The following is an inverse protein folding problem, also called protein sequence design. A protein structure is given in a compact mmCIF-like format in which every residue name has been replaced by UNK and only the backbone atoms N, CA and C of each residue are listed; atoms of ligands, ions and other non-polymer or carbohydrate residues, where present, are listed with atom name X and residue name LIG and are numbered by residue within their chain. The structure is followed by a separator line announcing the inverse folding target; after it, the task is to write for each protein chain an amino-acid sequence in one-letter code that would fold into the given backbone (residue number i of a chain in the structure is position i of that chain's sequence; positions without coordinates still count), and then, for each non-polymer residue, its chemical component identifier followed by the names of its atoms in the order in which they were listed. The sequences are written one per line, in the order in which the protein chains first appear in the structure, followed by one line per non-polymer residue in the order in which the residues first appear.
data_IF_482084348023
#
_entry.id   IF_482084348023
#
_cell.length_a   1.000
_cell.length_b   1.000
_cell.length_c   1.000
_cell.angle_alpha   90.00
_cell.angle_beta   90.00
_cell.angle_gamma   90.00
#
_symmetry.space_group_name_H-M   'P 1'
#
loop_
_entity.id
_entity.type
_entity.pdbx_description
1 polymer ?
#
# COMPACT_ATOMS: atom_id res chain seq x y z
N UNK A 1 -10.26 -16.90 4.99
CA UNK A 1 -11.11 -15.86 4.51
C UNK A 1 -10.86 -14.58 3.89
N UNK A 2 -12.14 -14.27 3.61
CA UNK A 2 -12.00 -12.96 3.01
C UNK A 2 -12.78 -11.79 3.66
N UNK A 3 -12.28 -10.42 3.16
CA UNK A 3 -13.06 -9.02 3.73
C UNK A 3 -12.50 -8.24 2.02
N UNK A 4 -13.78 -7.21 2.42
CA UNK A 4 -13.60 -6.42 0.93
C UNK A 4 -13.69 -4.90 1.92
N UNK A 5 -12.54 -4.29 1.24
CA UNK A 5 -11.55 -2.89 1.88
C UNK A 5 -12.76 -1.92 0.98
N UNK A 6 -13.05 -1.03 1.60
CA UNK A 6 -13.50 0.09 0.65
C UNK A 6 -12.50 1.35 0.69
N UNK A 7 -12.50 1.71 -0.79
CA UNK A 7 -11.41 2.30 -0.96
C UNK A 7 -10.03 1.54 -1.52
N UNK A 8 -8.92 2.70 -1.95
CA UNK A 8 -7.52 2.09 -2.07
C UNK A 8 -7.15 2.03 -0.16
N UNK A 9 -5.53 0.71 -0.54
CA UNK A 9 -5.40 0.35 0.64
C UNK A 9 -4.19 -0.12 0.35
N UNK A 10 -3.27 -0.02 1.51
CA UNK A 10 -1.99 -0.75 1.40
C UNK A 10 -1.65 -1.72 1.80
N UNK A 11 -1.46 -2.63 0.93
CA UNK A 11 -1.34 -3.82 2.24
C UNK A 11 -0.38 -4.25 2.93
N UNK A 12 0.86 -3.40 2.38
CA UNK A 12 2.55 -3.27 3.52
C UNK A 12 1.51 -2.97 5.06
N UNK A 13 0.46 -2.00 5.01
CA UNK A 13 0.62 -1.41 6.19
C UNK A 13 -0.72 -2.43 7.04
N UNK A 14 -0.73 -3.72 6.56
CA UNK A 14 -1.65 -3.98 7.39
C UNK A 14 -1.16 -4.87 8.32
N UNK A 15 -1.60 -4.63 9.70
CA UNK A 15 -1.49 -5.90 10.73
C UNK A 15 -2.60 -6.58 10.97
N UNK A 16 -2.12 -7.80 10.84
CA UNK A 16 -3.21 -8.93 11.76
C UNK A 16 -2.77 -9.48 13.45
N UNK A 17 -3.59 -9.27 13.92
CA UNK A 17 -3.55 -10.22 15.25
C UNK A 17 -4.72 -10.86 15.71
N UNK A 18 -3.84 -12.40 16.20
CA UNK A 18 -5.16 -13.33 16.82
C UNK A 18 -4.94 -13.39 18.16
N UNK A 19 -6.17 -13.25 19.05
CA UNK A 19 -5.61 -12.95 20.34
C UNK A 19 -5.10 -12.32 21.10
N UNK A 20 -5.00 -10.88 20.40
CA UNK A 20 -3.45 -9.86 20.90
C UNK A 20 -2.11 -10.41 20.63
N UNK A 21 -1.58 -11.37 19.90
CA UNK A 21 -0.65 -11.93 19.07
C UNK A 21 -0.75 -11.36 17.80
N UNK A 22 0.53 -10.92 17.33
CA UNK A 22 0.54 -10.25 16.16
C UNK A 22 1.34 -11.28 15.48
N UNK A 23 0.52 -11.58 14.10
CA UNK A 23 0.87 -12.21 12.74
C UNK A 23 1.63 -11.60 12.05
N UNK A 24 2.82 -12.06 11.46
CA UNK A 24 3.68 -11.61 10.19
C UNK A 24 2.78 -11.72 8.81
N UNK A 25 3.47 -10.90 8.04
CA UNK A 25 3.46 -11.53 6.38
C UNK A 25 4.03 -13.14 6.08
N UNK A 26 4.03 -13.74 5.52
CA UNK A 26 4.63 -14.47 4.62
C UNK A 26 4.53 -14.50 3.07
N UNK A 27 5.32 -14.73 2.27
CA UNK A 27 5.24 -14.61 0.77
C UNK A 27 4.40 -15.51 0.33
N UNK A 28 4.46 -16.82 1.19
CA UNK A 28 3.62 -18.20 0.78
C UNK A 28 3.10 -18.63 1.99
N UNK A 29 2.53 -19.78 1.88
CA UNK A 29 1.99 -20.73 2.82
C UNK A 29 3.50 -21.63 3.33
N UNK A 30 3.87 -22.31 1.82
CA UNK A 30 4.87 -23.32 1.80
C UNK A 30 6.39 -22.78 2.63
N UNK A 31 5.93 -21.53 2.55
CA UNK A 31 7.68 -20.18 3.60
C UNK A 31 6.87 -20.34 5.00
N UNK A 32 6.13 -20.88 5.36
CA UNK A 32 5.87 -20.85 7.32
C UNK A 32 6.66 -22.24 7.43
N UNK A 33 7.08 -21.53 8.68
CA UNK A 33 7.23 -22.78 9.66
C UNK A 33 6.54 -23.28 10.41
N UNK A 34 6.64 -24.56 10.86
CA UNK A 34 5.27 -24.82 11.91
C UNK A 34 5.53 -24.37 13.23
N UNK A 35 3.87 -23.82 13.13
CA UNK A 35 3.58 -23.11 14.55
C UNK A 35 4.13 -21.53 14.49
N UNK A 36 5.02 -20.95 13.72
CA UNK A 36 5.11 -19.63 13.40
C UNK A 36 3.45 -18.81 12.91
N UNK A 37 3.97 -17.91 13.86
CA UNK A 37 2.19 -16.99 13.49
C UNK A 37 2.29 -15.89 12.54
N UNK A 38 2.55 -16.61 11.24
CA UNK A 38 2.32 -15.62 10.19
C UNK A 38 1.20 -16.01 9.64
N UNK A 39 0.78 -15.08 8.84
CA UNK A 39 -0.62 -15.28 7.65
C UNK A 39 -0.09 -14.65 5.53
N UNK A 40 -1.11 -15.29 5.00
CA UNK A 40 -0.29 -15.01 3.69
C UNK A 40 -1.88 -13.88 3.47
N UNK A 41 -1.46 -12.99 2.72
CA UNK A 41 -2.26 -11.43 2.85
C UNK A 41 -2.38 -12.06 0.71
N UNK A 42 -3.66 -11.68 0.32
CA UNK A 42 -3.59 -11.70 -1.06
C UNK A 42 -4.28 -10.93 -1.17
N UNK A 43 -4.51 -10.25 -1.94
CA UNK A 43 -5.64 -8.93 -2.96
C UNK A 43 -5.99 -8.93 -4.16
N UNK A 44 -7.66 -9.02 -4.25
CA UNK A 44 -8.04 -9.68 -5.09
C UNK A 44 -8.24 -8.01 -6.30
N UNK A 45 -9.34 -8.63 -7.31
CA UNK A 45 -9.48 -7.39 -8.17
C UNK A 45 -10.45 -6.51 -7.57
N UNK A 46 -11.28 -6.82 -6.71
CA UNK A 46 -12.38 -5.63 -6.25
C UNK A 46 -11.81 -5.05 -4.87
N UNK A 47 -10.77 -4.79 -4.81
CA UNK A 47 -10.16 -4.52 -2.88
C UNK A 47 -10.97 -5.98 -1.97
N UNK A 48 -10.76 -6.72 -2.54
CA UNK A 48 -11.38 -8.34 -1.70
C UNK A 48 -10.00 -8.30 -1.25
N UNK A 49 -9.63 -8.86 0.00
CA UNK A 49 -8.64 -9.26 0.58
C UNK A 49 -8.65 -10.56 1.36
N UNK A 50 -7.69 -11.57 1.04
CA UNK A 50 -8.14 -13.05 1.30
C UNK A 50 -6.78 -12.95 2.45
N UNK A 51 -7.17 -13.62 3.60
CA UNK A 51 -6.49 -13.95 4.80
C UNK A 51 -6.16 -15.57 4.74
N UNK A 52 -4.96 -16.06 4.42
CA UNK A 52 -4.53 -18.02 4.54
C UNK A 52 -3.81 -17.45 5.78
N UNK A 53 -4.08 -18.50 7.13
CA UNK A 53 -3.62 -18.57 8.03
C UNK A 53 -2.90 -20.53 8.08
N UNK A 54 -1.96 -20.86 8.63
CA UNK A 54 -1.74 -22.00 8.16
C UNK A 54 -2.42 -23.21 9.09
N UNK A 55 -2.05 -24.22 8.52
CA UNK A 55 -2.70 -25.54 8.74
C UNK A 55 -2.13 -26.09 10.04
N UNK A 56 -1.25 -25.90 10.87
CA UNK A 56 -0.43 -26.72 11.73
C UNK A 56 0.94 -27.57 11.35
N UNK A 57 1.11 -27.87 10.29
CA UNK A 57 2.23 -28.02 9.09
C UNK A 57 3.12 -27.02 9.19
N UNK A 58 2.49 -26.34 8.57
CA UNK A 58 2.61 -24.86 7.69
C UNK A 58 1.99 -23.87 8.52
N UNK A 59 2.62 -23.13 9.52
CA UNK A 59 2.35 -22.07 10.06
C UNK A 59 1.27 -22.17 11.24
N UNK A 60 0.54 -21.43 11.90
CA UNK A 60 0.10 -21.32 13.10
C UNK A 60 -1.60 -21.84 12.00
N UNK A 61 -2.31 -23.02 13.34
CA UNK A 61 -3.50 -23.07 12.61
C UNK A 61 -4.48 -22.87 13.76
N UNK A 62 -5.38 -21.80 13.63
CA UNK A 62 -6.55 -21.05 14.13
C UNK A 62 -7.46 -22.24 14.75
N UNK A 63 -7.81 -21.83 15.62
CA UNK A 63 -9.03 -22.41 16.83
C UNK A 63 -10.15 -21.47 16.00
N UNK A 64 -11.38 -22.52 16.73
CA UNK A 64 -12.62 -21.71 16.52
C UNK A 64 -12.84 -20.76 17.92
N UNK A 65 -13.68 -19.51 17.79
CA UNK A 65 -13.32 -18.80 18.56
C UNK A 65 -12.37 -18.10 19.17
N UNK A 66 -11.02 -17.76 18.36
CA UNK A 66 -10.44 -16.95 18.19
C UNK A 66 -10.39 -15.50 17.32
N UNK A 67 -10.19 -14.52 18.48
CA UNK A 67 -10.85 -13.26 18.08
C UNK A 67 -9.24 -12.72 16.74
N UNK A 68 -9.69 -12.60 15.85
CA UNK A 68 -8.88 -11.71 14.60
C UNK A 68 -8.89 -10.21 14.23
N UNK A 69 -8.28 -9.96 14.64
CA UNK A 69 -8.71 -8.38 14.90
C UNK A 69 -7.40 -7.61 13.58
N UNK A 70 -7.65 -7.47 12.73
CA UNK A 70 -7.10 -6.32 11.31
C UNK A 70 -7.04 -4.91 11.01
N UNK A 71 -6.18 -4.48 11.24
CA UNK A 71 -5.93 -2.77 11.16
C UNK A 71 -5.14 -2.70 9.74
N UNK A 72 -5.90 -2.06 8.98
CA UNK A 72 -5.24 -1.35 7.83
C UNK A 72 -5.53 -0.11 7.63
N UNK A 73 -4.39 0.64 6.56
CA UNK A 73 -4.63 1.87 6.32
C UNK A 73 -5.23 2.06 4.82
N UNK A 74 -6.56 2.80 4.79
CA UNK A 74 -7.19 3.63 3.74
C UNK A 74 -6.46 4.57 2.83
N UNK A 75 -5.69 5.21 2.01
CA UNK A 75 -5.61 6.77 1.35
C UNK A 75 -6.27 6.75 -0.07
N UNK A 76 -6.19 7.98 -0.21
CA UNK A 76 -6.92 8.42 -1.50
C UNK A 76 -6.37 8.74 -2.78
N UNK A 77 -5.29 7.80 -2.90
CA UNK A 77 -3.92 7.83 -4.12
C UNK A 77 -3.87 9.21 -4.68
N UNK A 78 -3.97 9.70 -5.71
CA UNK A 78 -3.34 10.69 -6.56
C UNK A 78 -4.12 11.81 -5.47
N UNK A 79 -5.20 11.54 -5.46
CA UNK A 79 -6.25 12.83 -4.33
C UNK A 79 -5.48 13.26 -3.41
N UNK A 80 -4.38 12.20 -2.72
CA UNK A 80 -3.63 12.51 -1.80
C UNK A 80 -2.14 14.01 -1.65
N UNK A 81 -2.33 14.35 -3.27
CA UNK A 81 -1.22 15.63 -3.86
C UNK A 81 -1.76 16.68 -3.41
N UNK A 82 -0.81 17.51 -3.09
CA UNK A 82 -1.36 18.58 -2.91
C UNK A 82 -0.29 19.77 -3.04
N UNK A 83 -0.42 20.79 -4.06
CA UNK A 83 -0.12 22.15 -4.53
C UNK A 83 0.86 22.82 -3.56
N UNK A 84 1.93 23.35 -3.99
CA UNK A 84 2.64 24.10 -3.08
C UNK A 84 0.84 25.62 -2.69
N UNK A 85 0.98 25.82 -1.07
CA UNK A 85 0.32 26.93 -0.36
C UNK A 85 -1.14 26.26 -0.62
N UNK A 86 -1.91 25.61 -0.69
CA UNK A 86 -3.51 24.65 -0.57
C UNK A 86 -3.31 24.74 0.90
N UNK A 87 -2.74 24.06 1.75
CA UNK A 87 -2.45 24.40 3.17
C UNK A 87 -2.85 25.50 3.90
N UNK A 88 -2.40 26.95 3.07
CA UNK A 88 -2.06 27.85 3.76
C UNK A 88 -2.97 28.82 4.38
N UNK A 89 -4.47 28.15 3.89
CA UNK A 89 -5.43 28.69 4.23
C UNK A 89 -6.35 27.67 5.22
N UNK A 90 -5.34 26.63 6.25
CA UNK A 90 -5.99 25.74 6.56
C UNK A 90 -6.12 26.44 8.38
N UNK A 91 -7.59 26.25 8.74
CA UNK A 91 -8.05 26.58 9.60
C UNK A 91 -8.29 25.45 11.03
N UNK A 92 -7.72 25.25 12.24
CA UNK A 92 -7.74 24.76 12.87
C UNK A 92 -9.15 24.35 13.28
N UNK A 93 -9.93 23.61 13.68
CA UNK A 93 -11.45 23.99 14.00
C UNK A 93 -11.52 23.09 15.39
N UNK A 94 -10.50 22.46 15.56
CA UNK A 94 -10.57 21.93 17.28
C UNK A 94 -9.23 22.74 17.98
N UNK A 95 -9.96 22.80 19.71
CA UNK A 95 -9.73 23.97 20.72
C UNK A 95 -8.35 23.14 21.45
N UNK A 96 -7.22 24.10 21.64
CA UNK A 96 -6.63 23.44 22.59
C UNK A 96 -6.34 23.83 24.25
N UNK A 97 -5.58 22.90 24.59
CA UNK A 97 -5.65 23.92 26.19
C UNK A 97 -4.02 23.96 26.54
N UNK A 98 -4.25 25.15 27.22
CA UNK A 98 -2.95 25.70 28.25
C UNK A 98 -2.56 24.47 29.02
N UNK A 99 -1.28 25.30 29.77
CA UNK A 99 -0.70 24.33 30.66
C UNK A 99 -1.30 24.09 31.84
N UNK A 100 -2.68 25.34 32.09
CA UNK A 100 -3.73 25.56 33.54
C UNK A 100 -5.11 24.68 32.99
N UNK A 101 -4.73 24.32 31.63
CA UNK A 101 -6.40 23.77 31.00
C UNK A 101 -7.43 24.25 30.67
N UNK A 102 -6.68 26.05 30.00
CA UNK A 102 -8.09 27.00 29.38
C UNK A 102 -8.00 26.98 28.09
N UNK A 103 -8.88 26.89 27.72
CA UNK A 103 -9.19 26.32 26.10
C UNK A 103 -8.28 27.89 25.32
N UNK A 104 -7.52 27.48 24.76
CA UNK A 104 -6.81 28.30 23.48
C UNK A 104 -7.74 28.11 21.99
N UNK A 105 -7.32 28.85 21.39
CA UNK A 105 -7.64 28.64 19.85
C UNK A 105 -6.11 28.46 19.19
N UNK A 106 -6.10 26.88 18.76
CA UNK A 106 -4.80 26.91 18.10
C UNK A 106 -4.44 27.87 16.70
N UNK A 107 -5.13 28.51 15.70
CA UNK A 107 -4.89 29.51 14.93
C UNK A 107 -4.15 30.62 15.43
N UNK A 108 -4.91 31.06 16.85
CA UNK A 108 -3.56 32.54 17.28
C UNK A 108 -2.40 31.91 17.20
N UNK A 109 -1.51 30.82 17.34
CA UNK A 109 -0.28 29.83 17.96
C UNK A 109 0.02 29.37 17.04
N UNK A 110 -0.66 28.66 15.95
CA UNK A 110 0.29 28.19 14.64
C UNK A 110 -0.21 28.20 13.47
N UNK A 111 0.83 28.42 12.84
CA UNK A 111 0.35 29.14 11.39
C UNK A 111 1.05 27.80 10.23
N UNK A 112 0.05 27.22 9.34
CA UNK A 112 0.46 26.14 8.70
C UNK A 112 0.69 26.83 7.06
N UNK A 113 2.13 26.56 7.09
CA UNK A 113 3.09 26.74 5.28
C UNK A 113 3.57 25.76 5.08
N UNK A 114 3.28 25.37 3.57
CA UNK A 114 3.43 24.25 2.77
C UNK A 114 4.34 24.75 1.72
N UNK A 115 5.63 25.04 1.68
CA UNK A 115 6.54 25.73 0.51
C UNK A 115 6.58 24.89 -0.66
N UNK A 116 6.54 23.50 -0.59
CA UNK A 116 6.77 22.48 -1.35
C UNK A 116 5.75 21.62 -1.74
N UNK A 117 5.48 21.02 -2.87
CA UNK A 117 4.33 20.10 -2.79
C UNK A 117 4.33 18.60 -2.36
N UNK A 118 3.43 18.05 -1.77
CA UNK A 118 2.77 17.15 -1.56
C UNK A 118 3.02 16.33 -2.70
N UNK A 119 3.38 15.16 -2.95
CA UNK A 119 3.68 14.30 -4.40
C UNK A 119 4.07 12.64 -3.90
N UNK A 120 3.52 11.88 -4.52
CA UNK A 120 3.85 10.48 -4.32
C UNK A 120 2.62 9.31 -4.47
N UNK A 121 1.46 10.11 -4.01
CA UNK A 121 0.10 9.39 -4.05
C UNK A 121 0.00 9.02 -5.60
N UNK A 122 -0.08 7.34 -6.09
CA UNK A 122 -0.97 7.47 -7.19
C UNK A 122 -1.90 6.06 -6.70
N UNK A 123 -2.86 6.35 -7.75
CA UNK A 123 -4.04 5.42 -7.96
C UNK A 123 -3.31 3.84 -8.30
N UNK A 124 -4.02 2.75 -7.99
CA UNK A 124 -3.70 1.37 -8.84
C UNK A 124 -3.80 1.38 -10.42
N UNK A 125 -2.83 0.71 -10.54
CA UNK A 125 -2.72 0.55 -11.67
C UNK A 125 -3.81 0.21 -12.23
N UNK A 126 -3.90 0.50 -14.12
CA UNK A 126 -5.07 -0.04 -15.12
C UNK A 126 -4.86 -1.53 -15.12
N UNK A 127 -6.46 -1.86 -15.67
CA UNK A 127 -6.56 -3.34 -15.59
C UNK A 127 -5.65 -3.82 -16.74
N UNK A 128 -5.25 -2.54 -17.95
CA UNK A 128 -4.43 -2.90 -19.01
C UNK A 128 -3.18 -2.85 -19.11
N UNK A 129 -2.61 -2.31 -17.74
CA UNK A 129 -1.27 -2.25 -17.74
C UNK A 129 -1.08 -3.54 -17.03
N UNK A 130 -2.10 -3.89 -15.93
CA UNK A 130 -1.72 -5.24 -15.07
C UNK A 130 -1.33 -6.78 -15.40
N UNK A 131 -2.55 -6.56 -17.04
CA UNK A 131 -2.45 -7.60 -18.39
C UNK A 131 -1.03 -7.44 -19.02
N UNK A 132 -0.40 -6.42 -19.22
CA UNK A 132 0.46 -6.35 -19.62
C UNK A 132 1.60 -6.94 -19.01
N UNK A 133 1.95 -6.51 -17.71
CA UNK A 133 2.69 -6.91 -16.97
C UNK A 133 3.20 -8.53 -16.65
N UNK A 134 1.58 -8.75 -16.42
CA UNK A 134 1.35 -10.65 -16.21
C UNK A 134 2.38 -10.97 -17.60
N UNK A 135 1.73 -10.61 -18.70
CA UNK A 135 2.17 -11.22 -19.65
C UNK A 135 3.70 -11.11 -19.69
N UNK A 136 4.38 -10.42 -19.33
CA UNK A 136 6.04 -9.85 -19.54
C UNK A 136 6.90 -10.57 -18.10
N UNK A 137 6.17 -10.66 -17.20
CA UNK A 137 6.48 -11.52 -15.56
C UNK A 137 6.55 -12.84 -16.33
N UNK A 138 5.23 -13.59 -16.54
CA UNK A 138 5.29 -15.05 -16.88
C UNK A 138 6.45 -15.06 -18.04
N UNK A 139 7.05 -14.21 -19.15
CA UNK A 139 8.09 -15.06 -19.92
C UNK A 139 9.65 -14.46 -19.13
N UNK A 140 10.00 -15.62 -19.57
CA UNK A 140 11.94 -15.28 -19.07
C UNK A 140 12.26 -13.38 -19.80
N UNK A 141 13.33 -13.27 -18.93
CA UNK A 141 13.66 -11.95 -19.31
C UNK A 141 14.50 -11.84 -20.52
N UNK A 142 13.70 -12.13 -22.10
CA UNK A 142 14.91 -12.07 -22.85
C UNK A 142 14.34 -10.53 -23.49
N UNK A 143 15.36 -9.58 -23.20
CA UNK A 143 15.15 -7.85 -23.86
C UNK A 143 15.58 -7.96 -25.32
N UNK A 144 14.37 -9.03 -26.32
CA UNK A 144 14.40 -9.01 -27.81
C UNK A 144 14.03 -8.17 -28.34
N UNK A 145 13.37 -7.04 -28.07
CA UNK A 145 11.88 -6.25 -29.40
C UNK A 145 12.36 -4.65 -27.90
N UNK A 146 11.33 -3.57 -28.51
CA UNK A 146 11.62 -2.20 -28.16
C UNK A 146 10.77 -2.47 -26.73
N UNK A 147 9.50 -3.32 -27.46
CA UNK A 147 8.22 -3.43 -25.99
C UNK A 147 8.49 -3.88 -25.00
N UNK A 148 9.41 -4.78 -25.17
CA UNK A 148 10.25 -5.49 -23.87
C UNK A 148 11.24 -4.71 -23.28
N UNK A 149 11.70 -4.04 -24.21
CA UNK A 149 13.05 -3.10 -23.28
C UNK A 149 12.37 -1.65 -22.03
N UNK A 150 11.01 -0.93 -23.12
CA UNK A 150 9.94 -0.36 -22.58
C UNK A 150 9.39 -0.98 -21.12
N UNK A 151 8.94 -1.82 -21.30
CA UNK A 151 8.41 -2.68 -20.17
C UNK A 151 9.24 -3.03 -18.75
N UNK A 152 10.54 -3.00 -19.03
CA UNK A 152 11.38 -3.44 -18.64
C UNK A 152 11.60 -2.13 -17.63
N UNK A 153 11.80 -1.26 -18.36
CA UNK A 153 12.37 0.11 -17.66
C UNK A 153 11.32 0.62 -17.08
N UNK A 154 10.24 0.61 -16.92
CA UNK A 154 8.89 0.95 -16.35
C UNK A 154 9.04 0.51 -14.86
N UNK A 155 9.55 -0.52 -15.08
CA UNK A 155 9.70 -1.04 -13.19
C UNK A 155 10.61 -0.27 -12.50
N UNK A 156 11.62 0.61 -12.64
CA UNK A 156 11.85 1.80 -12.17
C UNK A 156 11.23 2.84 -12.17
N UNK A 157 10.42 3.15 -10.93
CA UNK A 157 9.72 4.25 -10.44
C UNK A 157 9.99 5.51 -10.93
N UNK A 158 11.49 6.00 -10.87
CA UNK A 158 12.40 6.77 -11.17
C UNK A 158 12.30 7.43 -12.84
N UNK A 159 11.96 6.33 -13.80
CA UNK A 159 11.98 6.19 -15.15
C UNK A 159 10.19 6.08 -15.69
N UNK A 160 9.50 7.74 -16.17
CA UNK A 160 8.50 8.19 -16.46
C UNK A 160 8.47 7.79 -17.93
N UNK A 161 9.01 8.17 -18.62
CA UNK A 161 8.97 7.64 -20.26
C UNK A 161 10.19 7.74 -20.77
N UNK A 162 10.71 6.49 -21.80
CA UNK A 162 11.42 5.83 -22.23
C UNK A 162 11.25 5.76 -24.09
N UNK A 163 12.16 6.24 -24.96
CA UNK A 163 12.25 5.98 -26.13
C UNK A 163 13.21 4.98 -26.38
N UNK A 164 12.97 3.81 -27.43
CA UNK A 164 14.35 3.50 -27.73
C UNK A 164 15.01 3.75 -29.65
N UNK A 165 15.90 3.97 -29.99
CA UNK A 165 16.60 4.32 -31.12
C UNK A 165 17.45 3.22 -31.64
N UNK A 166 17.49 2.86 -32.54
CA UNK A 166 18.58 1.72 -32.82
C UNK A 166 19.31 2.76 -34.27
N UNK A 167 20.90 2.71 -33.87
CA UNK A 167 21.66 3.05 -34.81
C UNK A 167 22.03 2.34 -35.59
N UNK A 168 21.46 1.64 -36.94
CA UNK A 168 22.17 1.43 -37.80
C UNK A 168 23.35 1.86 -38.29
N UNK A 169 24.30 1.00 -37.63
CA UNK A 169 25.85 1.00 -38.34
C UNK A 169 25.98 0.27 -39.77
#
# INVERSE_FOLDING_TARGET
FSISIPGLFDKNYMKVTVDGVEFTQAASLYDMTEDSNESVVSTGYNNDVTFMFGSGIHGHRLNEGQLVNIQYITHSGSLGNVNPGELSGFVFTNVGYDYKGNVINLNDYITLSMPTCISGGSNSDSINLVRQMVGYNSRSLVLANEDNFKLFLKRFSFIGNCNMFSENN
#
